data_IF_549959574762
#
_entry.id   IF_549959574762
#
_cell.length_a   1.000
_cell.length_b   1.000
_cell.length_c   1.000
_cell.angle_alpha   90.00
_cell.angle_beta   90.00
_cell.angle_gamma   90.00
#
_symmetry.space_group_name_H-M   'P 1'
#
loop_
_entity.id
_entity.type
_entity.pdbx_description
1 polymer ?
#
# COMPACT_ATOMS: atom_id res chain seq x y z
N UNK A 1 -14.74 -10.80 -10.04
CA UNK A 1 -15.11 -10.72 -8.74
C UNK A 1 -15.13 -12.31 -8.12
N UNK A 2 -14.60 -12.88 -7.69
CA UNK A 2 -14.28 -14.39 -7.50
C UNK A 2 -15.26 -14.47 -6.49
N UNK A 3 -16.06 -15.49 -6.99
CA UNK A 3 -17.58 -16.54 -6.19
C UNK A 3 -17.02 -16.82 -4.65
N UNK A 4 -17.54 -17.08 -4.07
CA UNK A 4 -17.46 -17.19 -2.81
C UNK A 4 -16.97 -18.93 -2.54
N UNK A 5 -17.08 -19.70 -3.34
CA UNK A 5 -16.63 -21.36 -4.02
C UNK A 5 -14.97 -20.86 -4.13
N UNK A 6 -14.41 -20.09 -5.19
CA UNK A 6 -13.35 -19.74 -5.65
C UNK A 6 -11.99 -19.26 -4.72
N UNK A 7 -12.18 -19.00 -3.25
CA UNK A 7 -11.84 -17.97 -2.23
C UNK A 7 -11.36 -19.71 -1.57
N UNK A 8 -9.72 -19.42 -0.98
CA UNK A 8 -9.15 -20.10 0.32
C UNK A 8 -9.83 -20.15 1.67
N UNK A 9 -11.15 -19.30 1.74
CA UNK A 9 -12.13 -19.25 2.56
C UNK A 9 -12.72 -20.16 3.07
N UNK A 10 -13.76 -20.27 4.13
CA UNK A 10 -14.81 -20.81 4.98
C UNK A 10 -15.85 -19.84 5.14
N UNK A 11 -17.23 -20.13 4.89
CA UNK A 11 -18.10 -19.17 5.24
C UNK A 11 -18.24 -18.83 7.03
N UNK A 12 -17.31 -20.26 7.72
CA UNK A 12 -17.01 -19.47 8.84
C UNK A 12 -16.18 -18.77 9.44
N UNK A 13 -15.25 -18.47 8.45
CA UNK A 13 -14.07 -17.24 8.57
C UNK A 13 -14.68 -16.01 8.95
N UNK A 14 -15.86 -15.68 7.97
CA UNK A 14 -16.12 -14.07 7.49
C UNK A 14 -17.40 -14.22 8.80
N UNK A 15 -18.15 -15.71 9.14
CA UNK A 15 -18.81 -15.31 9.95
C UNK A 15 -18.12 -14.68 11.78
N UNK A 16 -17.13 -15.91 12.09
CA UNK A 16 -15.76 -15.39 12.88
C UNK A 16 -15.60 -13.15 13.13
N UNK A 17 -15.73 -12.93 11.79
CA UNK A 17 -15.14 -11.56 11.95
C UNK A 17 -16.66 -11.00 12.09
N UNK A 18 -17.53 -11.13 11.61
CA UNK A 18 -18.70 -10.60 12.23
C UNK A 18 -19.26 -11.04 13.24
N UNK A 19 -18.98 -11.71 13.97
CA UNK A 19 -19.12 -12.29 15.24
C UNK A 19 -18.45 -11.14 16.23
N UNK A 20 -17.28 -11.40 16.29
CA UNK A 20 -16.40 -10.23 16.70
C UNK A 20 -16.48 -8.90 16.44
N UNK A 21 -16.86 -8.36 15.49
CA UNK A 21 -17.17 -6.78 15.43
C UNK A 21 -18.66 -6.54 16.00
N UNK A 22 -19.55 -7.58 15.81
CA UNK A 22 -21.14 -7.21 17.02
C UNK A 22 -20.52 -7.50 18.03
N UNK A 23 -19.46 -8.73 18.76
CA UNK A 23 -19.51 -8.86 20.20
C UNK A 23 -18.57 -7.22 20.73
N UNK A 24 -17.43 -6.98 19.65
CA UNK A 24 -16.83 -5.99 20.23
C UNK A 24 -18.38 -4.34 20.32
N UNK A 25 -18.90 -4.50 19.30
CA UNK A 25 -20.08 -3.24 19.62
C UNK A 25 -21.06 -3.64 20.59
N UNK A 26 -21.33 -4.75 20.64
CA UNK A 26 -22.23 -4.84 21.66
C UNK A 26 -21.95 -4.67 23.28
N UNK A 27 -20.44 -4.66 23.52
CA UNK A 27 -19.61 -4.73 24.92
C UNK A 27 -19.17 -3.28 24.72
N UNK A 28 -19.30 -2.34 24.02
CA UNK A 28 -18.99 -0.73 23.60
C UNK A 28 -20.09 -0.46 24.11
N UNK A 29 -21.68 -0.70 23.35
CA UNK A 29 -22.98 -0.23 24.26
C UNK A 29 -23.00 -0.17 25.27
N UNK A 30 -22.38 -1.71 26.13
CA UNK A 30 -22.73 -2.28 27.75
C UNK A 30 -21.69 -1.39 28.40
N UNK A 31 -20.51 -0.89 27.75
CA UNK A 31 -19.48 0.06 28.30
C UNK A 31 -20.02 1.02 28.53
N UNK A 32 -20.56 1.93 27.27
CA UNK A 32 -21.29 3.21 27.00
C UNK A 32 -22.44 3.48 28.22
N UNK A 33 -23.32 2.13 28.53
CA UNK A 33 -24.07 2.55 29.14
C UNK A 33 -24.12 2.61 30.60
N UNK A 34 -23.35 1.54 31.00
CA UNK A 34 -22.60 1.80 32.46
C UNK A 34 -21.74 3.16 32.99
N UNK A 35 -21.37 3.96 31.90
CA UNK A 35 -20.65 5.16 32.61
C UNK A 35 -21.65 6.32 32.63
N UNK A 36 -22.03 6.68 34.36
CA UNK A 36 -22.87 7.79 34.61
C UNK A 36 -21.61 8.98 34.18
N UNK A 37 -22.18 10.10 33.91
CA UNK A 37 -21.78 11.21 33.32
C UNK A 37 -20.70 11.08 32.06
N UNK A 38 -20.79 10.02 31.04
CA UNK A 38 -20.17 10.50 29.89
C UNK A 38 -20.78 11.69 28.64
N UNK A 39 -19.86 12.48 28.50
CA UNK A 39 -19.91 13.38 27.21
C UNK A 39 -20.88 12.64 26.27
N UNK A 40 -22.18 13.52 25.74
CA UNK A 40 -22.58 12.13 24.56
C UNK A 40 -22.03 13.08 23.16
N UNK A 41 -22.14 12.27 22.64
CA UNK A 41 -21.39 12.39 20.71
C UNK A 41 -22.46 13.89 20.38
N UNK A 42 -22.02 14.69 19.97
CA UNK A 42 -22.48 16.11 19.83
C UNK A 42 -22.86 16.01 18.21
N UNK A 43 -24.37 16.39 17.56
CA UNK A 43 -24.04 15.87 16.21
C UNK A 43 -23.23 16.84 15.46
N UNK A 44 -22.81 18.09 16.05
CA UNK A 44 -21.64 18.14 15.31
C UNK A 44 -20.21 17.58 14.72
N UNK A 45 -20.19 16.86 16.06
CA UNK A 45 -19.32 16.05 15.86
C UNK A 45 -18.91 14.69 15.14
N UNK A 46 -19.75 14.75 14.10
CA UNK A 46 -20.42 13.24 12.88
C UNK A 46 -19.44 13.60 12.07
N UNK A 47 -18.80 14.62 11.46
CA UNK A 47 -18.00 15.20 10.35
C UNK A 47 -16.95 14.87 10.10
N UNK A 48 -16.48 15.67 11.43
CA UNK A 48 -14.67 15.44 11.57
C UNK A 48 -14.64 13.88 11.83
N UNK A 49 -15.58 13.00 12.42
CA UNK A 49 -15.31 11.69 12.63
C UNK A 49 -15.44 10.96 11.38
N UNK A 50 -16.09 11.21 10.48
CA UNK A 50 -16.59 11.07 9.28
C UNK A 50 -15.34 11.40 8.88
N UNK A 51 -14.52 11.83 8.84
CA UNK A 51 -13.15 12.84 7.59
C UNK A 51 -12.06 12.21 8.79
N UNK A 52 -12.62 11.91 9.65
CA UNK A 52 -11.18 10.91 10.88
C UNK A 52 -11.32 9.40 10.38
N UNK A 53 -12.26 8.67 10.11
CA UNK A 53 -12.51 7.68 9.72
C UNK A 53 -12.30 7.07 8.20
N UNK A 54 -12.25 7.91 7.23
CA UNK A 54 -12.12 7.87 6.29
C UNK A 54 -10.71 7.87 5.89
N UNK A 55 -10.05 8.95 6.78
CA UNK A 55 -8.01 9.38 6.83
C UNK A 55 -7.52 7.88 7.51
N UNK A 56 -8.36 7.20 8.42
CA UNK A 56 -8.12 5.96 8.73
C UNK A 56 -7.73 4.93 7.99
N UNK A 57 -9.09 4.73 7.22
CA UNK A 57 -9.47 3.53 6.51
C UNK A 57 -8.66 3.60 4.90
N UNK A 58 -8.04 4.71 4.48
CA UNK A 58 -7.52 5.13 3.56
C UNK A 58 -6.07 4.87 4.49
N UNK A 59 -5.28 5.19 5.59
CA UNK A 59 -3.82 5.20 5.99
C UNK A 59 -3.63 3.71 5.71
N UNK A 60 -4.87 2.52 6.56
CA UNK A 60 -5.03 1.35 6.34
C UNK A 60 -4.82 0.47 5.19
N UNK A 61 -5.68 0.67 4.52
CA UNK A 61 -6.02 0.30 3.02
C UNK A 61 -4.99 0.42 2.06
N UNK A 62 -4.62 1.67 2.07
CA UNK A 62 -3.88 2.32 0.86
C UNK A 62 -2.29 2.86 0.82
N UNK A 63 -2.19 3.88 2.20
CA UNK A 63 -0.82 3.98 2.10
C UNK A 63 0.41 2.99 2.14
N UNK A 64 1.54 3.50 1.79
CA UNK A 64 2.66 2.90 1.39
C UNK A 64 3.46 2.62 2.77
N UNK A 65 2.97 3.83 3.62
CA UNK A 65 3.77 4.02 4.93
C UNK A 65 3.08 3.32 5.88
N UNK A 66 1.94 2.57 6.00
CA UNK A 66 1.45 1.01 6.38
C UNK A 66 1.30 0.30 5.90
N UNK A 67 2.22 -0.23 4.83
CA UNK A 67 2.55 -1.78 4.42
C UNK A 67 2.88 -2.67 5.06
N UNK A 68 3.60 -2.21 5.97
CA UNK A 68 3.78 -3.44 7.27
C UNK A 68 2.86 -3.81 8.03
N UNK A 69 1.34 -3.19 8.15
CA UNK A 69 0.55 -3.67 8.66
C UNK A 69 -0.61 -5.09 7.72
N UNK A 70 0.14 -4.78 6.45
CA UNK A 70 -1.02 -5.38 5.33
C UNK A 70 0.22 -6.86 5.22
N UNK A 71 1.34 -6.16 4.99
CA UNK A 71 2.29 -7.35 4.74
C UNK A 71 2.67 -8.86 5.19
N UNK A 72 1.59 -9.06 6.17
CA UNK A 72 1.66 -10.21 7.10
C UNK A 72 0.10 -10.62 6.44
N UNK A 73 -0.70 -10.28 5.76
CA UNK A 73 -2.05 -10.76 5.22
C UNK A 73 -2.38 -10.61 3.63
N UNK A 74 -1.73 -9.62 3.27
CA UNK A 74 -2.09 -9.11 1.98
C UNK A 74 -0.40 -9.25 0.99
N UNK A 75 -0.13 -9.89 -0.30
CA UNK A 75 0.91 -9.75 -1.12
C UNK A 75 0.55 -8.23 -2.07
N UNK A 76 1.67 -7.55 -2.09
CA UNK A 76 1.37 -6.37 -3.25
C UNK A 76 2.30 -7.23 -4.36
N UNK A 77 1.72 -7.23 -5.55
CA UNK A 77 2.40 -7.72 -6.68
C UNK A 77 3.16 -6.46 -7.72
N UNK A 78 3.97 -6.96 -8.32
CA UNK A 78 4.01 -5.82 -9.62
C UNK A 78 3.18 -5.02 -10.16
N UNK A 79 2.79 -3.86 -10.33
CA UNK A 79 1.30 -3.61 -11.17
C UNK A 79 0.39 -2.90 -10.35
N UNK A 80 0.48 -3.29 -9.06
CA UNK A 80 0.14 -2.54 -8.05
C UNK A 80 -1.75 -3.89 -7.55
N UNK A 81 -1.42 -4.79 -8.13
CA UNK A 81 -2.57 -5.34 -7.85
C UNK A 81 -1.91 -5.88 -6.24
N UNK A 82 -2.95 -6.28 -5.67
CA UNK A 82 -3.04 -6.58 -4.05
C UNK A 82 -3.76 -8.04 -4.09
N UNK A 83 -3.20 -9.33 -3.49
CA UNK A 83 -3.75 -10.46 -2.79
C UNK A 83 -4.08 -11.10 -1.61
N UNK A 84 -4.98 -11.09 -1.21
CA UNK A 84 -4.81 -11.68 0.78
C UNK A 84 -4.19 -13.23 0.47
N UNK A 85 -3.27 -13.18 1.44
CA UNK A 85 -2.45 -13.96 1.51
C UNK A 85 -2.82 -15.13 2.72
N UNK A 86 -2.38 -16.54 2.26
CA UNK A 86 -2.81 -18.14 3.79
C UNK A 86 -4.00 -18.45 2.70
N UNK A 87 -4.75 -18.95 4.21
CA UNK A 87 -6.07 -19.56 4.01
C UNK A 87 -6.71 -19.67 5.16
N UNK A 88 -8.32 -20.00 5.25
CA UNK A 88 -9.05 -19.05 5.90
C UNK A 88 -9.29 -17.76 6.84
N UNK A 89 -9.23 -17.95 7.92
CA UNK A 89 -9.10 -16.60 8.70
C UNK A 89 -7.93 -15.56 8.23
N UNK A 90 -6.65 -16.08 7.88
CA UNK A 90 -5.92 -15.10 7.60
C UNK A 90 -6.58 -14.32 6.18
N UNK A 91 -6.81 -15.26 5.07
CA UNK A 91 -6.81 -14.72 4.23
C UNK A 91 -8.13 -13.60 4.07
N UNK A 92 -9.10 -14.06 4.85
CA UNK A 92 -10.53 -13.32 5.57
C UNK A 92 -10.18 -11.88 5.59
N UNK A 93 -9.04 -11.94 7.02
CA UNK A 93 -8.58 -10.80 7.38
C UNK A 93 -8.23 -10.30 6.18
N UNK A 94 -6.89 -10.83 5.62
CA UNK A 94 -6.05 -10.41 4.19
C UNK A 94 -7.59 -9.19 3.27
N UNK A 95 -8.58 -9.70 2.87
CA UNK A 95 -9.62 -9.24 2.55
C UNK A 95 -10.21 -8.28 3.16
N UNK A 96 -10.62 -8.25 4.41
CA UNK A 96 -11.10 -6.97 4.86
C UNK A 96 -10.07 -5.60 4.92
N UNK A 97 -8.22 -5.95 4.92
CA UNK A 97 -7.75 -4.51 5.08
C UNK A 97 -7.48 -4.25 3.48
N UNK A 98 -7.84 -5.54 2.30
CA UNK A 98 -8.11 -4.70 1.37
C UNK A 98 -9.05 -3.65 0.79
N UNK A 99 -10.37 -4.01 1.55
CA UNK A 99 -11.40 -3.42 1.01
C UNK A 99 -11.27 -2.34 2.38
N UNK A 100 -11.31 -0.88 1.69
CA UNK A 100 -11.48 0.66 2.31
C UNK A 100 -12.79 0.19 2.99
N UNK A 101 -13.75 -0.26 2.49
CA UNK A 101 -15.51 0.12 3.25
C UNK A 101 -15.31 -0.90 4.67
N UNK A 102 -14.63 -2.10 4.51
CA UNK A 102 -14.74 -3.18 5.73
C UNK A 102 -13.56 -2.75 6.48
N UNK A 103 -12.47 -1.90 6.10
CA UNK A 103 -11.94 -1.45 7.07
C UNK A 103 -12.00 0.09 8.22
N UNK A 104 -13.17 0.26 7.14
CA UNK A 104 -13.72 1.73 7.34
C UNK A 104 -14.56 1.47 8.82
N UNK A 105 -15.96 0.20 8.47
CA UNK A 105 -16.45 -0.13 9.82
C UNK A 105 -15.70 -0.49 10.91
N UNK A 106 -14.71 -0.90 11.02
CA UNK A 106 -13.42 -1.42 11.81
C UNK A 106 -12.68 -0.09 12.61
N UNK A 107 -12.59 0.81 11.46
CA UNK A 107 -11.68 2.01 12.12
C UNK A 107 -13.20 3.16 12.19
N UNK A 108 -14.49 3.03 12.02
CA UNK A 108 -15.39 3.67 13.00
C UNK A 108 -15.71 3.12 14.24
N UNK A 109 -15.96 1.88 14.22
CA UNK A 109 -15.76 1.16 15.72
C UNK A 109 -15.12 1.63 16.34
N UNK A 110 -13.84 1.29 15.82
CA UNK A 110 -12.22 2.11 17.28
C UNK A 110 -12.23 3.36 17.13
N UNK A 111 -12.61 4.54 16.36
CA UNK A 111 -12.68 5.79 16.69
C UNK A 111 -13.64 5.77 17.79
N UNK A 112 -15.21 5.41 17.86
CA UNK A 112 -16.10 5.32 18.61
C UNK A 112 -15.96 5.04 19.70
N UNK A 113 -15.21 3.66 19.93
CA UNK A 113 -15.04 3.34 21.00
C UNK A 113 -13.66 4.20 22.02
N UNK A 114 -13.02 4.47 21.36
CA UNK A 114 -12.01 5.44 21.77
C UNK A 114 -12.41 7.21 22.27
N UNK A 115 -13.72 7.18 21.43
CA UNK A 115 -14.42 8.24 21.96
C UNK A 115 -14.97 8.59 23.17
N UNK A 116 -15.62 6.79 23.39
CA UNK A 116 -16.27 6.64 24.86
C UNK A 116 -15.42 6.49 25.82
N UNK A 117 -14.48 5.70 25.32
CA UNK A 117 -13.05 5.36 26.55
C UNK A 117 -12.97 6.39 27.22
N UNK A 118 -11.70 6.96 26.44
CA UNK A 118 -11.12 8.57 26.65
C UNK A 118 -11.29 9.18 25.73
N UNK A 119 -12.26 10.44 26.35
CA UNK A 119 -13.01 11.48 24.91
C UNK A 119 -11.86 12.36 24.98
N UNK A 120 -10.93 12.58 26.08
CA UNK A 120 -9.51 13.95 25.55
C UNK A 120 -9.03 13.43 24.54
N UNK A 121 -8.70 11.96 24.73
CA UNK A 121 -7.33 11.81 23.60
C UNK A 121 -8.13 11.36 22.53
N UNK A 122 -8.92 10.93 22.45
CA UNK A 122 -10.41 10.85 21.16
C UNK A 122 -10.06 12.03 20.22
N UNK A 123 -10.39 13.38 21.30
CA UNK A 123 -10.58 14.54 20.34
C UNK A 123 -9.26 14.81 19.53
N UNK A 124 -8.10 14.65 20.08
CA UNK A 124 -6.84 14.86 19.85
C UNK A 124 -6.76 14.10 18.65
N UNK A 125 -6.82 12.52 18.70
CA UNK A 125 -6.70 11.78 17.19
C UNK A 125 -7.39 12.15 16.35
N UNK A 126 -8.85 12.30 16.78
CA UNK A 126 -9.93 12.34 15.76
C UNK A 126 -9.66 13.75 14.81
N UNK A 127 -9.42 14.79 15.81
CA UNK A 127 -9.00 15.95 15.07
C UNK A 127 -7.71 16.45 13.82
N UNK A 128 -6.70 15.45 14.55
CA UNK A 128 -5.13 14.98 13.70
C UNK A 128 -6.04 14.41 12.23
N UNK A 129 -6.45 13.37 12.55
CA UNK A 129 -7.10 12.53 11.10
C UNK A 129 -8.18 12.90 10.74
N UNK A 130 -8.96 14.00 10.90
CA UNK A 130 -9.77 14.73 10.05
C UNK A 130 -9.05 15.81 9.14
N UNK A 131 -8.26 16.43 9.92
CA UNK A 131 -6.91 17.16 9.34
C UNK A 131 -6.40 17.13 8.20
N UNK A 132 -6.11 15.71 8.40
CA UNK A 132 -4.78 14.83 7.26
C UNK A 132 -6.32 14.97 6.31
N UNK A 133 -7.59 14.23 6.31
CA UNK A 133 -8.14 14.22 5.17
C UNK A 133 -8.81 14.96 4.33
N UNK A 134 -8.74 16.42 5.34
CA UNK A 134 -8.99 17.70 4.38
C UNK A 134 -7.62 18.05 3.69
N UNK A 135 -6.07 17.85 4.11
CA UNK A 135 -5.05 17.91 3.25
C UNK A 135 -5.29 16.75 2.52
N UNK A 136 -5.69 15.66 2.53
CA UNK A 136 -5.50 14.95 1.13
C UNK A 136 -6.50 15.20 -0.12
N UNK A 137 -7.51 15.75 0.46
CA UNK A 137 -8.88 16.34 -0.07
C UNK A 137 -8.25 17.18 -0.79
N UNK A 138 -7.75 18.26 -0.61
CA UNK A 138 -7.34 19.79 -1.11
C UNK A 138 -5.95 19.36 -2.21
N UNK A 139 -5.17 18.40 -1.56
CA UNK A 139 -4.15 17.63 -2.79
C UNK A 139 -4.64 17.04 -3.89
N UNK A 140 -6.08 16.28 -3.89
CA UNK A 140 -6.65 15.87 -4.60
C UNK A 140 -7.13 16.65 -5.43
N UNK A 141 -8.08 17.44 -4.89
CA UNK A 141 -8.62 18.78 -5.98
C UNK A 141 -7.60 19.51 -6.43
N UNK A 142 -6.52 20.23 -5.94
CA UNK A 142 -5.22 20.42 -6.75
C UNK A 142 -5.14 19.79 -7.91
N UNK A 143 -4.51 18.37 -7.77
CA UNK A 143 -4.76 17.67 -9.06
C UNK A 143 -5.57 17.45 -9.67
N UNK A 144 -6.64 17.74 -9.48
CA UNK A 144 -7.61 17.16 -10.77
C UNK A 144 -7.73 18.60 -11.26
N UNK A 145 -7.61 20.08 -10.73
CA UNK A 145 -7.20 21.44 -11.37
C UNK A 145 -6.22 21.57 -12.41
N UNK A 146 -5.29 20.76 -11.93
CA UNK A 146 -4.02 21.25 -12.44
C UNK A 146 -4.38 20.16 -14.23
N UNK A 147 -4.84 18.50 -13.87
CA UNK A 147 -5.03 18.27 -14.97
C UNK A 147 -5.56 19.00 -15.99
N UNK A 148 -7.51 19.66 -15.21
CA UNK A 148 -7.95 19.92 -16.61
C UNK A 148 -7.83 21.53 -17.14
N UNK A 149 -6.48 21.95 -15.94
CA UNK A 149 -5.76 23.43 -17.28
C UNK A 149 -4.95 22.01 -18.16
N UNK A 150 -4.12 21.48 -18.07
CA UNK A 150 -3.40 20.97 -19.11
C UNK A 150 -4.04 20.47 -19.80
N UNK A 151 -5.03 20.03 -19.82
CA UNK A 151 -5.97 19.12 -20.86
C UNK A 151 -6.58 20.27 -22.39
N UNK A 152 -6.51 21.65 -21.68
CA UNK A 152 -6.77 22.79 -22.79
C UNK A 152 -5.61 23.02 -23.71
N UNK A 153 -4.36 22.22 -22.98
CA UNK A 153 -3.18 23.08 -23.74
C UNK A 153 -2.78 21.91 -25.46
N UNK A 154 -2.54 22.51 -26.43
CA UNK A 154 -2.47 21.67 -27.32
C UNK A 154 -1.22 20.98 -27.25
N UNK A 155 -1.04 19.81 -27.76
CA UNK A 155 -0.20 19.15 -27.58
C UNK A 155 1.27 19.22 -28.60
N UNK A 156 1.57 20.48 -28.61
CA UNK A 156 2.62 20.84 -29.42
C UNK A 156 3.86 20.46 -29.15
N UNK A 157 4.44 19.48 -28.10
CA UNK A 157 5.40 19.25 -27.80
C UNK A 157 6.05 17.77 -27.61
N UNK A 158 4.70 16.60 -27.26
CA UNK A 158 5.07 15.26 -26.99
C UNK A 158 5.55 14.26 -27.95
N UNK A 159 5.15 14.89 -29.25
CA UNK A 159 5.77 14.05 -30.52
C UNK A 159 7.33 14.13 -30.98
N UNK A 160 7.58 15.25 -30.73
CA UNK A 160 8.82 15.85 -30.89
C UNK A 160 9.94 15.12 -30.33
N UNK A 161 9.96 14.70 -28.99
CA UNK A 161 10.65 14.59 -27.90
C UNK A 161 10.53 12.95 -27.80
N UNK A 162 9.76 12.42 -28.43
CA UNK A 162 9.51 10.40 -28.56
C UNK A 162 9.88 10.35 -29.65
N UNK A 163 10.43 11.01 -30.58
CA UNK A 163 10.90 10.48 -32.00
C UNK A 163 12.19 10.90 -31.73
N UNK A 164 13.17 11.38 -30.43
CA UNK A 164 14.31 11.54 -30.93
C UNK A 164 14.76 9.73 -30.41
N UNK A 165 15.27 9.03 -31.66
CA UNK A 165 15.74 7.79 -31.32
C UNK A 165 16.55 7.69 -30.31
N UNK A 166 17.57 6.78 -29.59
CA UNK A 166 18.91 6.94 -28.83
C UNK A 166 19.86 6.66 -30.33
N UNK A 167 20.29 8.12 -30.03
CA UNK A 167 22.20 7.83 -31.27
C UNK A 167 22.54 6.53 -31.24
N UNK A 168 22.49 5.72 -32.21
CA UNK A 168 23.29 4.67 -32.63
C UNK A 168 24.78 5.29 -31.89
N UNK A 169 25.84 5.30 -31.01
CA UNK A 169 26.78 5.00 -30.69
C UNK A 169 27.96 3.84 -31.59
N UNK A 170 28.46 4.97 -32.61
CA UNK A 170 29.32 4.07 -33.25
C UNK A 170 30.55 2.96 -32.42
N UNK A 171 29.90 2.06 -32.72
CA UNK A 171 30.32 0.60 -32.21
C UNK A 171 32.03 0.87 -32.61
N UNK A 172 32.65 0.72 -31.63
CA UNK A 172 34.19 0.87 -32.02
C UNK A 172 35.17 -0.45 -32.67
N UNK A 173 36.31 0.06 -32.73
CA UNK A 173 36.65 -1.40 -33.64
C UNK A 173 37.40 -2.44 -33.10
N UNK A 174 36.42 -3.71 -33.14
CA UNK A 174 37.03 -5.08 -32.88
C UNK A 174 38.56 -5.41 -32.59
N UNK A 175 38.61 -5.63 -31.73
CA UNK A 175 40.39 -5.79 -31.41
C UNK A 175 39.86 -7.29 -31.37
N UNK A 176 39.82 -8.30 -32.08
CA UNK A 176 40.24 -10.14 -32.65
C UNK A 176 40.35 -10.12 -33.81
N UNK A 177 41.31 -9.74 -34.51
CA UNK A 177 42.14 -10.07 -35.35
C UNK A 177 43.80 -9.16 -35.82
N UNK A 178 44.41 -9.58 -35.19
CA UNK A 178 46.02 -9.05 -35.74
C UNK A 178 47.16 -9.70 -34.03
N UNK A 179 47.28 -11.43 -34.26
CA UNK A 179 48.55 -11.95 -33.45
C UNK A 179 48.81 -12.88 -33.76
N UNK A 180 48.23 -13.26 -35.63
CA UNK A 180 48.76 -14.33 -36.01
C UNK A 180 49.93 -14.06 -37.10
N UNK A 181 51.47 -13.78 -36.45
CA UNK A 181 52.63 -13.79 -36.63
C UNK A 181 53.53 -14.02 -35.84
N UNK A 182 54.17 -15.16 -34.76
CA UNK A 182 55.07 -15.74 -34.33
C UNK A 182 55.37 -17.15 -34.87
N UNK A 183 56.04 -16.89 -36.45
CA UNK A 183 56.57 -17.77 -36.76
C UNK A 183 58.17 -18.25 -36.19
N UNK A 184 58.49 -19.67 -35.76
CA UNK A 184 59.30 -19.54 -36.11
C UNK A 184 60.81 -19.57 -35.54
N UNK A 185 61.74 -21.10 -34.92
CA UNK A 185 62.50 -20.44 -33.68
C UNK A 185 63.52 -21.58 -32.74
N UNK A 186 63.31 -23.09 -33.60
CA UNK A 186 64.45 -23.61 -33.11
C UNK A 186 64.68 -24.36 -31.55
N UNK A 187 64.32 -25.60 -31.43
CA UNK A 187 63.98 -26.77 -30.65
C UNK A 187 65.54 -26.66 -29.51
N UNK A 188 66.05 -27.27 -28.74
CA UNK A 188 67.01 -27.43 -27.69
C UNK A 188 66.80 -27.99 -26.12
N UNK A 189 66.65 -29.51 -26.16
CA UNK A 189 67.35 -30.49 -25.48
C UNK A 189 67.26 -30.03 -24.08
N UNK A 190 67.08 -31.02 -23.27
CA UNK A 190 67.54 -31.45 -22.06
C UNK A 190 67.46 -30.91 -20.55
N UNK A 191 67.05 -31.23 -19.62
CA UNK A 191 67.45 -32.28 -18.55
C UNK A 191 68.06 -32.00 -16.98
N UNK A 192 67.54 -32.13 -16.26
CA UNK A 192 68.53 -32.39 -14.74
C UNK A 192 68.56 -31.72 -13.97
N UNK A 193 67.86 -31.95 -12.56
CA UNK A 193 68.68 -31.95 -11.21
C UNK A 193 69.00 -31.07 -10.34
N UNK A 194 68.40 -30.75 -9.34
CA UNK A 194 68.84 -30.75 -7.72
C UNK A 194 69.50 -29.32 -6.88
N UNK A 195 69.43 -29.73 -5.83
CA UNK A 195 70.31 -29.26 -5.04
C UNK A 195 70.25 -27.95 -4.24
N UNK A 196 69.92 -27.13 -3.25
CA UNK A 196 70.27 -25.56 -3.03
C UNK A 196 69.35 -25.25 -1.88
#
# INVERSE_FOLDING_TARGET
MDSASDTPTQPVDYAALSAGYGALLGALVLAARRRDGGEPLRPGELVPLGAACFALSKLVTKEKAESWVRQPFVEERPGGERRPKGRRLRYAVGELLSCSRCTGAWSALGLVALRVARPQEARVLNTVLAVSAVNDFLHGGFSALCSAADAGRPSEGQGALSRRAPRAEPAGPDRARAEDAQGDGGGGRRGRAASG
#
